data_IF_919069954797
#
_entry.id   IF_919069954797
#
_cell.length_a   1.000
_cell.length_b   1.000
_cell.length_c   1.000
_cell.angle_alpha   90.00
_cell.angle_beta   90.00
_cell.angle_gamma   90.00
#
_symmetry.space_group_name_H-M   'P 1'
#
loop_
_entity.id
_entity.type
_entity.pdbx_description
1 polymer ?
#
# COMPACT_ATOMS: atom_id res chain seq x y z
N UNK A 1 -11.54 -5.09 -3.65
CA UNK A 1 -9.80 -5.30 -3.21
C UNK A 1 -9.34 -5.51 -4.63
N UNK A 2 -8.14 -4.99 -4.88
CA UNK A 2 -7.33 -5.70 -6.18
C UNK A 2 -5.92 -4.85 -5.95
N UNK A 3 -5.31 -6.53 -6.34
CA UNK A 3 -3.65 -6.53 -6.04
C UNK A 3 -3.33 -5.63 -7.36
N UNK A 4 -2.38 -4.50 -6.93
CA UNK A 4 -1.66 -3.53 -7.74
C UNK A 4 -0.25 -3.86 -7.94
N UNK A 5 0.35 -4.52 -6.87
CA UNK A 5 1.75 -5.07 -6.86
C UNK A 5 2.22 -6.21 -6.05
N UNK A 6 2.79 -7.24 -6.27
CA UNK A 6 3.11 -8.07 -5.37
C UNK A 6 4.40 -8.66 -5.35
N UNK A 7 5.72 -8.58 -5.05
CA UNK A 7 6.75 -8.99 -4.63
C UNK A 7 7.28 -9.91 -4.20
N UNK A 8 8.60 -10.58 -4.03
CA UNK A 8 8.77 -11.31 -2.55
C UNK A 8 8.67 -10.85 -1.23
N UNK A 9 9.04 -9.53 -1.25
CA UNK A 9 9.24 -8.64 0.12
C UNK A 9 7.83 -8.28 0.11
N UNK A 10 7.26 -7.21 -0.53
CA UNK A 10 5.99 -6.79 -0.44
C UNK A 10 4.80 -7.15 -0.98
N UNK A 11 3.60 -6.50 -0.84
CA UNK A 11 2.47 -6.98 -1.57
C UNK A 11 1.39 -5.45 -1.23
N UNK A 12 1.40 -5.19 -2.48
CA UNK A 12 0.44 -3.76 -2.42
C UNK A 12 -1.21 -4.08 -2.76
N UNK A 13 -2.19 -3.41 -1.89
CA UNK A 13 -3.48 -3.99 -2.12
C UNK A 13 -4.38 -2.45 -2.31
N UNK A 14 -4.99 -2.49 -3.42
CA UNK A 14 -5.71 -1.17 -3.49
C UNK A 14 -7.20 -1.53 -3.07
N UNK A 15 -7.88 -0.60 -2.23
CA UNK A 15 -9.14 -1.06 -1.99
C UNK A 15 -9.99 0.24 -2.47
N UNK A 16 -10.74 0.38 -3.79
CA UNK A 16 -11.60 1.18 -4.44
C UNK A 16 -12.59 1.90 -3.46
N UNK A 17 -12.82 3.28 -3.72
CA UNK A 17 -13.59 3.90 -2.84
C UNK A 17 -15.11 3.32 -2.47
N UNK A 18 -15.41 2.35 -1.37
CA UNK A 18 -16.74 2.03 -0.97
C UNK A 18 -17.24 3.01 0.04
N UNK A 19 -18.50 3.18 -0.02
CA UNK A 19 -19.35 4.35 0.73
C UNK A 19 -19.83 4.05 1.68
N UNK A 20 -19.95 2.48 1.88
CA UNK A 20 -20.55 1.89 3.11
C UNK A 20 -19.54 1.58 4.14
N UNK A 21 -18.22 1.48 3.72
CA UNK A 21 -17.08 1.48 4.93
C UNK A 21 -16.65 2.91 4.71
N UNK A 22 -16.99 3.25 6.45
CA UNK A 22 -16.26 5.02 6.41
C UNK A 22 -14.96 5.01 6.60
N UNK A 23 -14.18 3.95 6.78
CA UNK A 23 -12.76 4.02 6.42
C UNK A 23 -12.28 4.20 4.92
N UNK A 24 -12.51 3.44 3.96
CA UNK A 24 -12.92 3.51 2.79
C UNK A 24 -13.67 4.39 1.48
N UNK A 25 -14.33 5.02 2.64
CA UNK A 25 -15.40 6.36 2.09
C UNK A 25 -14.69 7.36 0.94
N UNK A 26 -12.77 7.35 0.64
CA UNK A 26 -12.49 8.12 -0.12
C UNK A 26 -11.45 6.72 -1.10
N UNK A 27 -11.69 5.62 -0.79
CA UNK A 27 -10.78 4.27 -1.27
C UNK A 27 -9.28 4.01 -0.06
N UNK A 28 -8.30 3.74 0.04
CA UNK A 28 -7.30 2.97 0.60
C UNK A 28 -6.66 1.97 -0.14
N UNK A 29 -5.28 1.94 0.42
CA UNK A 29 -4.04 1.16 -0.16
C UNK A 29 -3.70 -0.08 1.58
N UNK A 30 -3.44 -0.99 1.00
CA UNK A 30 -2.61 -1.68 2.03
C UNK A 30 -1.21 -2.40 1.75
N UNK A 31 -0.61 -2.10 2.39
CA UNK A 31 1.14 -2.64 2.16
C UNK A 31 1.38 -3.52 3.36
N UNK A 32 1.75 -4.67 2.87
CA UNK A 32 2.00 -5.73 3.27
C UNK A 32 4.00 -6.10 3.87
N UNK A 33 4.61 -6.15 4.42
CA UNK A 33 5.76 -6.17 4.44
C UNK A 33 5.93 -8.30 4.63
N UNK A 34 6.31 -8.67 3.82
CA UNK A 34 5.73 -10.55 4.22
C UNK A 34 7.18 -10.88 5.25
N UNK A 35 8.19 -10.22 5.20
CA UNK A 35 9.26 -11.31 5.85
C UNK A 35 9.22 -10.80 7.48
N UNK A 36 8.65 -9.68 7.16
CA UNK A 36 8.22 -9.28 8.93
C UNK A 36 6.77 -9.46 9.02
N UNK A 37 6.05 -10.13 8.48
CA UNK A 37 4.57 -10.15 8.55
C UNK A 37 3.77 -9.09 9.05
N UNK A 38 4.34 -7.62 8.89
CA UNK A 38 3.34 -6.34 9.18
C UNK A 38 2.89 -5.78 8.14
N UNK A 39 2.02 -5.11 8.51
CA UNK A 39 1.25 -3.85 7.57
C UNK A 39 0.60 -2.75 7.88
N UNK A 40 0.62 -2.24 7.06
CA UNK A 40 -0.19 -0.93 7.05
C UNK A 40 -1.27 -0.05 6.23
N UNK A 41 -2.32 -0.25 6.50
CA UNK A 41 -3.59 0.19 5.91
C UNK A 41 -3.63 1.69 5.89
N UNK A 42 -3.80 2.38 4.66
CA UNK A 42 -3.59 4.05 4.20
C UNK A 42 -4.89 4.03 3.55
N UNK A 43 -5.83 5.35 4.53
CA UNK A 43 -6.71 5.62 4.33
C UNK A 43 -6.76 7.44 4.10
N UNK A 44 -8.10 7.60 3.67
CA UNK A 44 -8.26 9.16 3.71
C UNK A 44 -7.32 10.18 3.13
N UNK A 45 -6.76 11.48 3.30
CA UNK A 45 -5.91 11.88 3.00
C UNK A 45 -4.45 11.32 2.53
N UNK A 46 -4.17 10.68 3.58
CA UNK A 46 -2.61 9.67 3.14
C UNK A 46 -3.14 8.79 2.04
N UNK A 47 -4.11 8.26 1.71
CA UNK A 47 -4.22 7.33 0.54
C UNK A 47 -4.21 8.16 -0.77
N UNK A 48 -4.85 9.04 -0.78
CA UNK A 48 -4.69 10.23 -1.83
C UNK A 48 -3.03 10.79 -2.33
N UNK A 49 -2.96 10.72 -1.67
CA UNK A 49 -1.06 11.74 -1.29
C UNK A 49 0.16 9.95 -2.05
N UNK A 50 -0.34 8.91 -1.31
CA UNK A 50 0.02 7.25 -2.12
C UNK A 50 -0.08 7.08 -3.15
N UNK A 51 -1.52 7.60 -3.86
CA UNK A 51 -1.56 7.13 -4.80
C UNK A 51 -0.73 8.19 -6.05
N UNK A 52 -0.44 9.36 -5.70
CA UNK A 52 0.02 10.25 -5.83
C UNK A 52 1.56 9.92 -6.46
N UNK A 53 2.09 9.12 -5.28
CA UNK A 53 3.66 9.02 -5.44
C UNK A 53 3.75 7.39 -6.37
N UNK A 54 2.82 6.95 -6.34
CA UNK A 54 2.90 5.48 -6.74
C UNK A 54 2.52 5.50 -8.51
N UNK A 55 1.36 6.68 -8.58
CA UNK A 55 1.59 6.64 -10.28
C UNK A 55 2.98 7.75 -10.25
N UNK A 56 3.56 8.80 -10.03
CA UNK A 56 4.82 9.65 -10.32
C UNK A 56 5.92 8.23 -10.59
N UNK A 57 5.97 7.16 -9.98
CA UNK A 57 6.87 6.42 -9.56
C UNK A 57 6.41 5.40 -10.90
N UNK A 58 5.30 5.08 -10.64
CA UNK A 58 4.96 4.21 -12.47
C UNK A 58 5.26 4.81 -13.60
N UNK A 59 5.02 6.03 -13.58
CA UNK A 59 5.35 6.59 -14.62
C UNK A 59 6.93 6.71 -14.85
N UNK A 60 7.75 6.72 -13.90
CA UNK A 60 9.24 6.36 -14.55
C UNK A 60 9.46 4.79 -14.81
N UNK A 61 8.20 3.89 -14.95
CA UNK A 61 8.91 2.98 -15.12
C UNK A 61 9.86 1.66 -13.90
N UNK A 62 10.01 1.86 -12.96
CA UNK A 62 10.50 1.62 -12.13
C UNK A 62 10.66 0.35 -11.86
N UNK A 63 11.92 -0.36 -11.35
CA UNK A 63 12.37 -1.78 -11.58
C UNK A 63 11.56 -2.24 -10.18
N UNK A 64 11.50 -3.46 -9.87
CA UNK A 64 10.74 -4.14 -8.77
C UNK A 64 11.69 -3.75 -7.42
N UNK A 65 13.16 -3.78 -7.46
CA UNK A 65 13.78 -3.28 -6.54
C UNK A 65 13.42 -1.83 -6.07
N UNK A 66 13.30 -0.60 -6.70
CA UNK A 66 13.23 0.99 -6.59
C UNK A 66 11.47 0.63 -5.61
N UNK A 67 10.82 -0.20 -6.36
CA UNK A 67 9.16 0.20 -6.07
C UNK A 67 9.07 -0.84 -4.05
N UNK A 68 10.29 -2.00 -4.72
CA UNK A 68 10.55 -2.69 -3.18
C UNK A 68 11.01 -1.43 -2.08
N UNK A 69 12.04 -0.57 -2.98
CA UNK A 69 12.83 0.26 -1.65
C UNK A 69 11.78 1.47 -1.16
N UNK A 70 11.34 2.20 -2.16
CA UNK A 70 9.90 3.05 -2.08
C UNK A 70 8.69 2.20 -0.80
N UNK A 71 8.50 1.40 -0.84
CA UNK A 71 7.62 0.79 0.15
C UNK A 71 8.13 0.30 1.55
N UNK A 72 9.67 0.37 1.58
CA UNK A 72 10.54 0.22 2.68
C UNK A 72 10.39 1.43 3.72
N UNK A 73 10.69 2.82 3.17
CA UNK A 73 10.03 3.65 3.60
C UNK A 73 8.75 3.48 4.14
N UNK A 74 7.68 2.92 3.87
CA UNK A 74 6.62 2.64 4.96
C UNK A 74 6.63 1.47 6.45
N UNK A 75 8.02 1.44 6.62
CA UNK A 75 8.07 0.19 7.73
C UNK A 75 8.50 0.92 8.49
N UNK A 76 8.36 2.07 8.79
CA UNK A 76 8.58 2.99 10.13
C UNK A 76 6.82 3.21 10.70
N UNK A 77 6.27 3.06 9.30
CA UNK A 77 4.75 3.38 9.50
C UNK A 77 3.72 1.90 10.16
N UNK A 78 4.47 1.14 9.60
CA UNK A 78 3.88 0.09 9.88
C UNK A 78 3.89 -0.76 11.32
N UNK A 79 2.81 -0.33 11.97
CA UNK A 79 2.66 -0.39 12.97
C UNK A 79 1.75 -1.91 13.73
N UNK A 80 0.84 -1.81 12.47
CA UNK A 80 0.13 -3.36 12.91
C UNK A 80 0.80 -4.64 12.51
N UNK A 81 0.22 -5.77 13.35
CA UNK A 81 0.77 -6.59 12.95
C UNK A 81 0.06 -7.64 11.99
N UNK A 82 0.30 -8.51 10.99
CA UNK A 82 -0.73 -8.93 9.90
C UNK A 82 -1.47 -10.00 10.27
N UNK A 83 -2.79 -9.23 9.98
CA UNK A 83 -4.06 -10.20 9.97
C UNK A 83 -4.29 -10.82 9.05
N UNK A 84 -4.02 -11.79 8.75
CA UNK A 84 -4.58 -12.85 7.83
C UNK A 84 -6.01 -12.51 7.86
N UNK A 85 -6.65 -11.83 6.17
CA UNK A 85 -7.79 -11.37 6.09
C UNK A 85 -8.14 -12.94 5.11
#
# INVERSE_FOLDING_TARGET
>A
MNVIYNSDQYSVVEFGADADQDALRFGGYEIMDKPSKREVFIAGALAESFRREVKDLIATEPSVEEIDDFLGNYDSFMSQAVVFH
#
